data_IF_742656661459
#
_entry.id   IF_742656661459
#
_cell.length_a   1.000
_cell.length_b   1.000
_cell.length_c   1.000
_cell.angle_alpha   90.00
_cell.angle_beta   90.00
_cell.angle_gamma   90.00
#
_symmetry.space_group_name_H-M   'P 1'
#
loop_
_entity.id
_entity.type
_entity.pdbx_description
1 polymer ?
#
# COMPACT_ATOMS: atom_id res chain seq x y z
N UNK A 1 -44.18 -8.92 33.82
CA UNK A 1 -43.56 -7.56 34.58
C UNK A 1 -41.77 -7.69 33.93
N UNK A 2 -41.38 -6.94 33.57
CA UNK A 2 -41.78 -5.32 32.68
C UNK A 2 -41.05 -5.41 31.16
N UNK A 3 -41.96 -4.72 30.32
CA UNK A 3 -41.40 -4.29 29.23
C UNK A 3 -40.26 -2.96 29.10
N UNK A 4 -39.20 -2.73 28.77
CA UNK A 4 -38.33 -1.82 28.53
C UNK A 4 -38.93 -1.19 27.35
N UNK A 5 -39.27 -0.17 27.30
CA UNK A 5 -39.97 0.84 26.12
C UNK A 5 -38.49 1.80 25.54
N UNK A 6 -38.29 1.31 24.56
CA UNK A 6 -37.68 2.04 23.38
C UNK A 6 -38.32 3.67 23.54
N UNK A 7 -37.60 4.63 24.05
CA UNK A 7 -37.45 5.69 23.77
C UNK A 7 -37.91 6.26 21.95
N UNK A 8 -39.31 6.89 21.49
CA UNK A 8 -39.34 7.22 20.62
C UNK A 8 -39.21 8.39 19.69
N UNK A 9 -38.26 9.97 20.58
CA UNK A 9 -38.40 10.97 20.09
C UNK A 9 -36.88 11.56 19.78
N UNK A 10 -36.47 11.10 18.92
CA UNK A 10 -35.45 11.92 17.90
C UNK A 10 -35.36 11.82 16.32
N UNK A 11 -36.87 12.23 16.35
CA UNK A 11 -36.84 12.83 14.55
C UNK A 11 -37.62 14.24 14.84
N UNK A 12 -37.20 15.33 15.05
CA UNK A 12 -37.97 16.51 14.23
C UNK A 12 -36.92 16.67 13.07
N UNK A 13 -37.44 16.61 11.77
CA UNK A 13 -37.29 17.92 10.70
C UNK A 13 -38.05 19.14 10.91
N UNK A 14 -36.89 20.10 10.34
CA UNK A 14 -37.63 21.15 9.94
C UNK A 14 -36.92 21.93 8.17
N UNK A 15 -38.15 21.66 8.02
CA UNK A 15 -38.45 22.00 6.36
C UNK A 15 -39.59 22.43 6.64
N UNK A 16 -40.29 23.91 6.74
CA UNK A 16 -40.38 24.87 5.50
C UNK A 16 -40.80 26.60 6.00
N UNK A 17 -40.86 27.29 5.57
CA UNK A 17 -41.20 28.40 5.19
C UNK A 17 -40.42 29.54 4.13
N UNK A 18 -40.75 28.78 3.15
CA UNK A 18 -41.30 30.45 1.87
C UNK A 18 -41.53 31.51 2.45
N UNK A 19 -40.63 32.70 1.35
CA UNK A 19 -40.81 32.81 -0.17
C UNK A 19 -40.83 34.39 0.12
N UNK A 20 -40.16 34.59 -1.63
CA UNK A 20 -39.68 36.25 -2.26
C UNK A 20 -39.29 36.87 -1.42
N UNK A 21 -38.16 37.47 -2.43
CA UNK A 21 -37.98 38.85 -3.15
C UNK A 21 -36.96 38.80 -4.17
N UNK A 22 -36.93 39.19 -5.21
CA UNK A 22 -36.49 39.40 -6.65
C UNK A 22 -35.94 40.87 -6.18
N UNK A 23 -34.75 40.50 -6.29
CA UNK A 23 -34.56 42.57 -7.09
C UNK A 23 -32.57 42.34 -7.15
N UNK A 24 -32.61 42.75 -8.96
CA UNK A 24 -31.41 43.20 -9.08
C UNK A 24 -30.95 44.60 -8.70
N UNK A 25 -30.23 44.81 -7.90
CA UNK A 25 -29.08 46.34 -7.94
C UNK A 25 -27.64 46.32 -8.54
N UNK A 26 -27.02 46.39 -8.85
CA UNK A 26 -26.13 47.41 -9.59
C UNK A 26 -25.53 48.16 -8.17
N UNK A 27 -24.06 48.19 -9.16
CA UNK A 27 -22.91 49.22 -8.83
C UNK A 27 -23.39 50.40 -7.86
N UNK A 28 -22.70 50.70 -7.18
CA UNK A 28 -21.71 52.41 -6.51
C UNK A 28 -21.17 52.59 -5.57
N UNK A 29 -20.11 52.35 -5.27
CA UNK A 29 -19.30 53.73 -5.39
C UNK A 29 -18.83 54.22 -3.81
N UNK A 30 -17.45 54.71 -3.60
CA UNK A 30 -16.99 55.29 -2.83
C UNK A 30 -15.67 55.02 -2.06
N UNK A 31 -14.27 54.88 -2.53
CA UNK A 31 -13.67 55.74 -2.51
C UNK A 31 -13.31 56.62 -0.77
N UNK A 32 -12.39 57.20 -0.84
CA UNK A 32 -10.73 57.31 -0.78
C UNK A 32 -9.83 56.83 0.66
N UNK A 33 -9.14 56.81 0.82
CA UNK A 33 -8.03 57.73 0.44
C UNK A 33 -6.25 56.47 0.69
N UNK A 34 -5.41 56.74 -0.67
CA UNK A 34 -4.24 56.85 -0.58
C UNK A 34 -3.06 57.08 0.57
N UNK A 35 -2.05 55.79 1.05
CA UNK A 35 -0.66 56.24 0.87
C UNK A 35 0.14 55.20 -0.44
N UNK A 36 0.69 55.24 -1.65
CA UNK A 36 2.05 55.80 -2.25
C UNK A 36 3.05 55.01 -0.80
N UNK A 37 4.34 54.50 -1.51
CA UNK A 37 4.95 54.65 -3.09
C UNK A 37 6.29 53.84 -2.83
N UNK A 38 6.61 52.67 -3.23
CA UNK A 38 7.72 52.66 -3.91
C UNK A 38 7.52 51.27 -4.76
N UNK A 39 7.51 50.98 -6.53
CA UNK A 39 7.77 50.10 -7.32
C UNK A 39 8.89 50.92 -8.24
N UNK A 40 10.05 50.51 -9.33
CA UNK A 40 9.81 49.31 -10.15
C UNK A 40 10.40 48.54 -10.59
N UNK A 41 11.25 47.62 -11.54
CA UNK A 41 10.17 47.42 -12.36
C UNK A 41 10.33 45.88 -12.89
N UNK A 42 9.52 44.55 -12.67
CA UNK A 42 8.82 44.17 -13.92
C UNK A 42 9.96 44.16 -15.34
N UNK A 43 9.99 43.24 -16.00
CA UNK A 43 9.89 41.98 -17.06
C UNK A 43 9.14 40.85 -17.46
N UNK A 44 8.07 40.90 -18.29
CA UNK A 44 7.21 39.55 -18.74
C UNK A 44 7.47 39.32 -20.22
N UNK A 45 7.94 37.98 -20.18
CA UNK A 45 8.12 37.32 -21.49
C UNK A 45 7.52 35.49 -20.85
N UNK A 46 6.95 35.16 -21.32
CA UNK A 46 5.76 34.84 -22.77
C UNK A 46 6.24 34.22 -23.65
N UNK A 47 5.80 32.65 -23.98
CA UNK A 47 6.38 32.40 -25.25
C UNK A 47 6.89 31.04 -25.20
N UNK A 48 6.26 29.69 -25.37
CA UNK A 48 6.14 28.44 -26.45
C UNK A 48 7.60 28.24 -26.47
N UNK A 49 7.54 26.71 -26.55
CA UNK A 49 8.27 26.04 -27.97
C UNK A 49 9.31 25.74 -28.29
N UNK A 50 10.03 24.63 -28.89
CA UNK A 50 10.88 24.03 -29.59
C UNK A 50 11.93 23.58 -28.43
N UNK A 51 12.72 22.28 -28.66
CA UNK A 51 12.99 21.25 -30.02
C UNK A 51 14.33 21.90 -30.80
N UNK A 52 15.23 21.70 -30.42
CA UNK A 52 16.59 21.47 -31.48
C UNK A 52 17.48 20.67 -30.85
N UNK A 53 17.70 19.08 -31.04
CA UNK A 53 18.78 19.30 -32.44
C UNK A 53 19.83 20.16 -33.30
N UNK A 54 21.16 20.40 -32.67
CA UNK A 54 22.03 20.72 -33.66
C UNK A 54 23.13 19.84 -34.32
N UNK A 55 22.61 20.11 -35.68
CA UNK A 55 23.12 18.97 -36.96
C UNK A 55 24.37 20.30 -37.37
N UNK A 56 25.61 19.08 -37.37
CA UNK A 56 27.22 19.42 -37.89
C UNK A 56 26.44 19.22 -39.17
N UNK A 57 26.08 20.15 -40.49
CA UNK A 57 26.56 20.20 -42.13
C UNK A 57 28.00 20.02 -42.10
N UNK A 58 28.58 19.34 -42.95
CA UNK A 58 29.13 19.60 -43.97
C UNK A 58 28.97 18.20 -44.98
N UNK A 59 29.32 18.75 -46.52
CA UNK A 59 29.88 17.95 -47.32
C UNK A 59 28.89 17.65 -48.43
N UNK A 60 28.51 18.47 -49.77
CA UNK A 60 27.55 18.83 -50.88
C UNK A 60 28.17 17.59 -51.17
N UNK A 61 27.50 16.48 -52.47
CA UNK A 61 27.46 16.05 -53.55
C UNK A 61 26.65 15.27 -54.50
N UNK A 62 25.96 15.51 -55.59
CA UNK A 62 25.15 14.47 -56.53
C UNK A 62 25.78 13.02 -56.80
N UNK A 63 25.12 12.63 -56.58
CA UNK A 63 24.98 11.60 -57.89
C UNK A 63 23.79 10.29 -58.05
N UNK A 64 23.09 10.44 -58.74
CA UNK A 64 22.09 8.70 -58.70
C UNK A 64 22.79 7.74 -59.05
N UNK A 65 22.54 6.83 -58.43
CA UNK A 65 22.96 5.80 -58.64
C UNK A 65 22.04 4.62 -58.05
N UNK A 66 20.30 4.53 -59.61
CA UNK A 66 19.60 3.84 -59.08
C UNK A 66 20.36 2.45 -59.40
N UNK A 67 20.47 1.69 -58.51
CA UNK A 67 20.63 0.32 -58.34
C UNK A 67 20.01 -0.75 -57.51
N UNK A 68 18.94 -1.64 -58.30
CA UNK A 68 18.45 -2.67 -57.85
C UNK A 68 18.47 -3.30 -57.02
N UNK A 69 17.51 -2.96 -56.32
CA UNK A 69 17.87 -3.83 -54.88
C UNK A 69 16.88 -5.34 -55.40
N UNK A 70 17.54 -6.37 -55.10
CA UNK A 70 17.16 -8.03 -55.41
C UNK A 70 16.23 -8.01 -54.74
N UNK A 71 15.21 -8.48 -54.71
CA UNK A 71 13.99 -9.11 -53.86
C UNK A 71 14.58 -10.19 -53.29
N UNK A 72 15.18 -9.70 -51.73
CA UNK A 72 15.64 -10.87 -50.91
C UNK A 72 14.08 -12.14 -50.95
N UNK A 73 14.02 -12.99 -51.83
CA UNK A 73 12.83 -13.96 -51.51
C UNK A 73 13.33 -14.45 -49.87
N UNK A 74 12.70 -13.61 -49.12
CA UNK A 74 12.38 -14.25 -48.17
C UNK A 74 11.28 -15.31 -48.29
N UNK A 75 11.98 -16.44 -48.13
CA UNK A 75 11.28 -18.23 -48.46
C UNK A 75 10.13 -18.00 -47.30
N UNK A 76 8.37 -17.95 -47.44
CA UNK A 76 7.73 -17.82 -46.74
C UNK A 76 8.36 -18.83 -45.62
N UNK A 77 7.93 -18.86 -44.38
CA UNK A 77 8.92 -19.56 -43.07
C UNK A 77 7.37 -20.61 -43.51
N UNK A 78 7.70 -22.24 -43.51
CA UNK A 78 7.06 -22.73 -43.66
C UNK A 78 5.98 -22.24 -42.34
N UNK A 79 4.78 -22.21 -42.48
CA UNK A 79 3.85 -22.30 -41.04
C UNK A 79 4.07 -23.79 -40.86
N UNK A 80 4.38 -23.56 -39.72
CA UNK A 80 4.35 -24.56 -38.61
C UNK A 80 2.62 -25.25 -38.82
N UNK A 81 2.45 -26.08 -39.02
CA UNK A 81 0.84 -26.46 -39.33
C UNK A 81 0.42 -26.41 -37.84
N UNK A 82 -0.82 -25.70 -37.74
CA UNK A 82 -1.96 -25.97 -36.92
C UNK A 82 -1.71 -27.05 -36.40
N UNK A 83 -1.29 -27.22 -35.80
CA UNK A 83 -1.90 -28.84 -35.01
C UNK A 83 -1.86 -28.67 -33.72
N UNK A 84 -2.71 -28.79 -33.34
CA UNK A 84 -3.84 -28.77 -31.83
C UNK A 84 -4.10 -27.52 -31.60
N UNK A 85 -5.39 -27.53 -31.68
CA UNK A 85 -6.00 -26.94 -30.96
C UNK A 85 -6.30 -27.15 -29.69
N UNK A 86 -5.76 -28.05 -29.22
CA UNK A 86 -5.45 -28.27 -27.65
C UNK A 86 -4.95 -27.56 -26.62
N UNK A 87 -5.65 -27.16 -25.95
CA UNK A 87 -5.25 -26.47 -24.48
C UNK A 87 -3.72 -26.63 -24.10
N UNK A 88 -2.90 -25.47 -23.83
CA UNK A 88 -1.49 -25.79 -23.43
C UNK A 88 -1.32 -26.59 -22.38
N UNK A 89 -0.77 -28.23 -22.22
CA UNK A 89 -0.79 -28.88 -21.19
C UNK A 89 -0.06 -28.19 -20.12
N UNK A 90 -0.20 -27.37 -19.58
CA UNK A 90 0.78 -26.78 -18.59
C UNK A 90 1.16 -27.85 -16.66
N UNK A 91 0.04 -29.05 -17.09
CA UNK A 91 0.34 -30.18 -16.14
C UNK A 91 1.41 -30.74 -16.55
N UNK A 92 1.75 -31.14 -17.90
CA UNK A 92 2.75 -32.08 -18.76
C UNK A 92 3.88 -31.29 -18.36
N UNK A 93 4.39 -29.66 -18.55
CA UNK A 93 5.55 -29.43 -17.85
C UNK A 93 6.37 -30.41 -16.89
N UNK A 94 7.70 -29.75 -16.49
CA UNK A 94 8.26 -30.27 -15.27
C UNK A 94 8.29 -29.22 -14.40
N UNK A 95 7.80 -29.73 -13.24
CA UNK A 95 7.81 -28.74 -11.91
C UNK A 95 8.80 -27.54 -11.54
N UNK A 96 9.98 -27.12 -12.27
CA UNK A 96 10.63 -25.98 -12.33
C UNK A 96 9.93 -25.15 -13.01
N UNK A 97 9.52 -25.45 -14.69
CA UNK A 97 9.30 -24.73 -15.32
C UNK A 97 7.46 -24.02 -15.19
N UNK A 98 6.69 -24.76 -14.47
CA UNK A 98 5.71 -24.61 -13.80
C UNK A 98 5.69 -23.36 -12.95
N UNK A 99 6.83 -23.98 -12.17
CA UNK A 99 7.38 -22.77 -10.65
C UNK A 99 7.67 -21.45 -11.45
N UNK A 100 8.14 -21.43 -12.47
CA UNK A 100 8.69 -20.45 -13.05
C UNK A 100 7.52 -19.73 -13.78
N UNK A 101 6.54 -20.45 -14.13
CA UNK A 101 5.30 -19.80 -14.81
C UNK A 101 4.77 -18.68 -13.45
N UNK A 102 4.30 -19.52 -12.62
CA UNK A 102 4.15 -19.26 -11.38
C UNK A 102 4.60 -18.21 -11.06
N UNK A 103 6.10 -18.07 -10.63
CA UNK A 103 6.98 -16.76 -10.42
C UNK A 103 6.53 -15.76 -10.99
N UNK A 104 5.95 -15.83 -12.22
CA UNK A 104 5.93 -14.17 -13.10
C UNK A 104 3.68 -13.99 -13.03
N UNK A 105 2.93 -15.30 -12.64
CA UNK A 105 1.42 -15.08 -12.77
C UNK A 105 0.92 -14.57 -11.43
N UNK A 106 1.88 -14.97 -10.51
CA UNK A 106 1.45 -15.15 -9.15
C UNK A 106 1.99 -13.99 -8.06
N UNK A 107 3.09 -13.70 -8.39
CA UNK A 107 4.18 -12.30 -7.81
C UNK A 107 3.56 -11.02 -9.16
N UNK A 108 3.54 -10.06 -7.95
CA UNK A 108 3.10 -8.34 -8.16
C UNK A 108 4.14 -8.06 -9.36
N UNK A 109 3.96 -8.52 -10.35
CA UNK A 109 5.14 -7.81 -11.39
C UNK A 109 4.84 -6.00 -11.83
N UNK A 110 5.78 -5.71 -10.84
CA UNK A 110 5.48 -3.94 -11.08
C UNK A 110 6.34 -3.32 -10.18
N UNK A 111 7.17 -3.82 -9.01
CA UNK A 111 7.73 -2.85 -8.49
C UNK A 111 9.14 -3.67 -8.31
N UNK A 112 10.32 -3.20 -7.91
CA UNK A 112 11.27 -4.31 -7.59
C UNK A 112 11.21 -5.10 -6.73
N UNK A 113 10.53 -4.62 -5.55
CA UNK A 113 9.83 -6.31 -4.72
C UNK A 113 8.29 -6.31 -4.97
N UNK A 114 7.74 -7.78 -5.06
CA UNK A 114 6.89 -8.00 -5.39
C UNK A 114 5.74 -7.53 -3.77
N UNK A 115 4.74 -6.83 -3.68
CA UNK A 115 4.39 -6.05 -2.82
C UNK A 115 2.27 -6.38 -3.16
N UNK A 116 1.87 -6.83 -1.93
CA UNK A 116 0.67 -6.56 -1.97
C UNK A 116 -0.49 -6.11 -0.53
N UNK A 117 -0.51 -4.90 -0.94
CA UNK A 117 -1.31 -4.30 -0.15
C UNK A 117 -2.50 -4.69 0.34
N UNK A 118 -2.65 -4.97 1.05
CA UNK A 118 -4.11 -5.58 1.96
C UNK A 118 -5.42 -3.94 1.92
N UNK A 119 -5.11 -3.04 1.81
CA UNK A 119 -6.04 -1.48 2.17
C UNK A 119 -6.26 -0.73 0.48
N UNK A 120 -5.33 -1.15 -0.74
CA UNK A 120 -6.06 -1.54 -2.07
C UNK A 120 -6.86 -2.41 -2.32
N UNK A 121 -6.93 -3.56 -1.92
CA UNK A 121 -7.78 -4.46 -2.15
C UNK A 121 -8.86 -4.40 -1.20
N UNK A 122 -9.04 -4.13 -0.30
CA UNK A 122 -9.89 -3.92 0.91
C UNK A 122 -10.88 -2.34 0.52
N UNK A 123 -9.91 -1.50 -0.32
CA UNK A 123 -10.88 -0.61 -0.93
C UNK A 123 -11.52 -0.43 -2.20
N UNK A 124 -11.06 -1.42 -3.00
CA UNK A 124 -11.45 -1.92 -4.18
C UNK A 124 -12.95 -3.14 -4.35
N UNK A 125 -12.31 -4.11 -3.01
CA UNK A 125 -13.81 -5.01 -2.11
C UNK A 125 -14.85 -4.22 -1.64
N UNK A 126 -14.70 -2.81 -1.18
CA UNK A 126 -15.70 -1.77 -0.52
C UNK A 126 -16.46 -1.15 -1.75
N UNK A 127 -15.37 -0.75 -2.97
CA UNK A 127 -15.83 0.14 -3.85
C UNK A 127 -16.85 -1.21 -4.28
N UNK A 128 -16.79 -2.53 -5.02
CA UNK A 128 -17.37 -3.31 -5.72
C UNK A 128 -18.68 -3.79 -4.69
N UNK A 129 -18.54 -3.50 -3.49
CA UNK A 129 -19.98 -4.25 -2.24
C UNK A 129 -20.27 -2.77 -2.71
N UNK A 130 -20.35 -1.62 -2.50
CA UNK A 130 -20.56 -0.18 -2.57
C UNK A 130 -21.69 -0.24 -3.77
N UNK A 131 -21.06 -0.48 -5.28
CA UNK A 131 -21.34 -0.43 -6.52
C UNK A 131 -22.81 -1.29 -6.57
N UNK A 132 -22.64 -2.84 -6.13
CA UNK A 132 -23.84 -3.64 -5.97
C UNK A 132 -25.11 -3.02 -5.11
N UNK A 133 -24.56 -2.29 -3.70
CA UNK A 133 -25.80 -2.11 -3.08
C UNK A 133 -26.74 -1.03 -4.05
N UNK A 134 -26.31 -0.05 -4.54
CA UNK A 134 -26.30 0.66 -5.56
C UNK A 134 -27.24 0.35 -6.60
N UNK A 135 -26.90 -0.60 -6.89
CA UNK A 135 -27.20 -1.07 -8.51
C UNK A 135 -28.63 -1.80 -7.89
N UNK A 136 -28.48 -2.60 -6.43
CA UNK A 136 -29.94 -3.51 -6.00
C UNK A 136 -30.73 -2.29 -5.41
N UNK A 137 -30.67 -1.15 -4.80
CA UNK A 137 -31.60 0.03 -4.72
C UNK A 137 -32.34 0.71 -5.64
N UNK A 138 -31.71 0.70 -7.13
CA UNK A 138 -31.78 1.34 -8.49
C UNK A 138 -32.79 0.18 -9.07
N UNK A 139 -32.47 -1.04 -8.71
CA UNK A 139 -33.36 -2.24 -9.21
C UNK A 139 -34.69 -2.08 -8.12
N UNK A 140 -34.46 -1.91 -6.83
CA UNK A 140 -35.95 -1.83 -6.35
C UNK A 140 -36.52 -0.72 -6.49
N UNK A 141 -35.83 0.84 -7.02
CA UNK A 141 -37.11 1.78 -7.58
C UNK A 141 -37.43 1.58 -8.46
N UNK A 142 -36.88 0.57 -9.43
CA UNK A 142 -37.26 0.40 -10.84
C UNK A 142 -38.65 -0.45 -10.45
N UNK A 143 -38.53 -1.34 -9.91
CA UNK A 143 -39.66 -2.36 -9.38
C UNK A 143 -40.59 -1.40 -9.06
N UNK A 144 -40.90 -0.64 -8.59
CA UNK A 144 -41.76 0.20 -7.27
C UNK A 144 -42.37 1.25 -8.76
N UNK A 145 -41.67 1.81 -9.48
CA UNK A 145 -42.20 2.14 -10.85
C UNK A 145 -43.07 1.03 -12.28
N UNK A 146 -43.06 0.04 -11.67
CA UNK A 146 -42.98 -0.58 -12.74
C UNK A 146 -41.97 -1.33 -13.80
N UNK A 147 -41.06 -0.64 -13.71
CA UNK A 147 -39.76 -0.73 -14.60
C UNK A 147 -39.34 -2.18 -14.36
N UNK A 148 -38.57 -2.82 -15.13
CA UNK A 148 -37.73 -3.93 -15.26
C UNK A 148 -36.66 -3.61 -14.37
N UNK A 149 -36.48 -4.42 -13.48
CA UNK A 149 -34.41 -4.35 -12.75
C UNK A 149 -33.95 -4.88 -13.73
N UNK A 150 -32.81 -3.84 -13.52
CA UNK A 150 -31.15 -4.34 -14.33
C UNK A 150 -30.81 -5.84 -13.95
N UNK A 151 -31.31 -6.57 -14.70
CA UNK A 151 -30.31 -8.10 -14.22
C UNK A 151 -29.17 -7.65 -14.73
N UNK A 152 -28.41 -8.03 -13.87
CA UNK A 152 -27.20 -8.88 -14.62
C UNK A 152 -27.32 -10.11 -15.72
N UNK A 153 -26.65 -9.99 -17.13
CA UNK A 153 -26.73 -11.03 -17.55
C UNK A 153 -26.54 -12.23 -16.72
N UNK A 154 -28.00 -12.91 -17.09
CA UNK A 154 -27.94 -14.10 -16.10
C UNK A 154 -26.60 -14.83 -15.97
N UNK A 155 -26.18 -15.14 -15.13
CA UNK A 155 -24.89 -15.66 -15.05
C UNK A 155 -25.08 -16.98 -15.88
N UNK A 156 -24.48 -17.63 -16.87
CA UNK A 156 -24.73 -18.78 -17.57
C UNK A 156 -25.42 -20.16 -16.67
N UNK A 157 -25.99 -20.89 -17.05
CA UNK A 157 -26.37 -21.64 -16.05
C UNK A 157 -25.14 -22.40 -15.24
N UNK A 158 -24.93 -22.16 -14.08
CA UNK A 158 -23.52 -23.00 -13.31
C UNK A 158 -23.02 -23.93 -14.16
N UNK A 159 -21.64 -23.53 -14.87
CA UNK A 159 -21.60 -24.93 -15.77
C UNK A 159 -21.19 -26.18 -15.15
N UNK A 160 -21.68 -27.23 -15.50
CA UNK A 160 -20.96 -28.50 -15.04
C UNK A 160 -19.91 -28.49 -15.03
N UNK A 161 -19.48 -28.32 -13.80
CA UNK A 161 -17.91 -28.10 -13.83
C UNK A 161 -17.68 -29.40 -13.80
N UNK A 162 -16.35 -30.17 -14.99
CA UNK A 162 -15.98 -31.63 -14.97
C UNK A 162 -15.24 -31.39 -14.01
N UNK A 163 -15.36 -32.87 -12.94
CA UNK A 163 -14.28 -33.38 -11.85
C UNK A 163 -12.75 -32.79 -12.16
N UNK A 164 -13.09 -32.96 -13.87
CA UNK A 164 -11.17 -33.21 -14.10
C UNK A 164 -10.65 -32.05 -13.83
N UNK A 165 -11.28 -30.92 -14.36
CA UNK A 165 -11.39 -29.61 -14.33
C UNK A 165 -11.34 -28.67 -12.45
N UNK A 166 -12.08 -29.44 -12.02
CA UNK A 166 -12.16 -28.99 -10.31
C UNK A 166 -10.75 -29.36 -9.63
N UNK A 167 -10.09 -30.71 -10.21
CA UNK A 167 -8.88 -31.16 -9.28
C UNK A 167 -7.58 -30.62 -10.26
N UNK A 168 -8.00 -30.24 -10.92
CA UNK A 168 -6.70 -29.84 -12.08
C UNK A 168 -6.54 -28.19 -11.23
N UNK A 169 -7.46 -27.34 -10.85
CA UNK A 169 -7.95 -26.29 -10.17
C UNK A 169 -7.39 -26.02 -8.89
N UNK A 170 -7.77 -27.19 -8.11
CA UNK A 170 -7.14 -27.36 -6.69
C UNK A 170 -5.70 -27.80 -6.58
N UNK A 171 -5.09 -28.52 -7.68
CA UNK A 171 -3.72 -29.11 -7.90
C UNK A 171 -3.00 -27.82 -7.96
N UNK A 172 -2.85 -27.12 -9.22
CA UNK A 172 -2.82 -25.25 -9.65
C UNK A 172 -2.95 -24.60 -8.37
N UNK A 173 -4.35 -24.14 -8.02
CA UNK A 173 -4.15 -23.61 -6.83
C UNK A 173 -3.10 -23.52 -5.46
N UNK A 174 -3.25 -25.11 -5.06
CA UNK A 174 -2.17 -25.76 -4.22
C UNK A 174 -0.23 -25.16 -4.55
N UNK A 175 -0.28 -25.69 -6.04
CA UNK A 175 1.43 -25.35 -6.19
C UNK A 175 1.61 -23.86 -6.21
N UNK A 176 0.50 -23.17 -7.05
CA UNK A 176 1.10 -21.47 -6.83
C UNK A 176 0.50 -21.30 -5.69
N UNK A 177 0.01 -21.26 -4.83
CA UNK A 177 -0.45 -20.53 -3.58
C UNK A 177 0.76 -20.50 -2.41
N UNK A 178 1.93 -22.01 -2.69
CA UNK A 178 3.01 -21.59 -1.93
C UNK A 178 3.91 -20.59 -2.58
N UNK A 179 3.85 -20.67 -4.16
CA UNK A 179 4.71 -19.27 -4.57
C UNK A 179 4.47 -17.90 -4.37
N UNK A 180 3.24 -18.07 -4.26
CA UNK A 180 2.11 -16.99 -3.70
C UNK A 180 2.54 -15.86 -2.06
N UNK A 181 2.75 -16.55 -1.07
CA UNK A 181 3.15 -16.67 0.40
C UNK A 181 4.47 -16.62 0.38
N UNK A 182 5.60 -17.56 -0.10
CA UNK A 182 6.82 -17.80 0.15
C UNK A 182 7.39 -16.45 -0.83
N UNK A 183 7.15 -15.77 -2.07
CA UNK A 183 7.54 -14.58 -2.79
C UNK A 183 7.47 -13.61 -2.35
N UNK A 184 6.02 -12.85 -2.42
CA UNK A 184 5.46 -11.40 -2.13
C UNK A 184 5.49 -11.36 -0.75
N UNK A 185 5.92 -9.70 -0.43
CA UNK A 185 5.52 -9.09 0.56
C UNK A 185 4.25 -9.24 0.99
N UNK A 186 3.77 -9.53 2.36
CA UNK A 186 2.37 -8.64 2.61
C UNK A 186 2.60 -7.16 3.47
N UNK A 187 1.87 -6.00 2.66
CA UNK A 187 1.78 -4.96 3.52
C UNK A 187 0.60 -4.56 3.93
N UNK A 188 0.59 -4.40 5.71
CA UNK A 188 -0.67 -4.34 6.57
C UNK A 188 -0.76 -3.00 6.73
N UNK A 189 -1.83 -1.98 6.91
CA UNK A 189 -1.59 -0.93 7.54
C UNK A 189 -2.59 -0.94 8.78
N UNK A 190 -2.06 -1.08 10.02
CA UNK A 190 -3.09 -1.02 11.21
C UNK A 190 -3.34 0.63 11.84
N UNK A 191 -4.46 1.06 11.75
CA UNK A 191 -5.12 2.28 12.18
C UNK A 191 -5.53 2.43 13.47
N UNK A 192 -6.43 1.68 13.85
CA UNK A 192 -7.44 1.51 14.68
C UNK A 192 -6.06 0.69 16.10
N UNK A 193 -5.38 0.94 16.50
CA UNK A 193 -4.81 0.70 17.88
C UNK A 193 -5.73 1.24 18.99
N UNK A 194 -5.82 0.18 20.02
CA UNK A 194 -5.73 -1.23 20.71
C UNK A 194 -6.11 -2.11 19.38
N UNK A 195 -6.92 -2.32 18.78
CA UNK A 195 -7.54 -3.24 18.42
C UNK A 195 -6.45 -4.10 17.37
N UNK A 196 -5.91 -4.67 17.60
CA UNK A 196 -5.22 -6.26 17.11
C UNK A 196 -5.84 -6.66 15.97
N UNK A 197 -7.29 -6.23 16.05
CA UNK A 197 -8.15 -7.03 15.00
C UNK A 197 -7.63 -6.61 13.44
N UNK A 198 -6.88 -7.03 12.71
CA UNK A 198 -6.15 -6.92 11.27
C UNK A 198 -7.27 -6.82 10.14
N UNK A 199 -7.56 -5.54 9.58
CA UNK A 199 -8.29 -6.18 8.31
C UNK A 199 -7.65 -6.37 7.59
N UNK A 200 -7.48 -7.69 6.65
CA UNK A 200 -7.24 -8.05 5.92
C UNK A 200 -7.97 -8.69 4.52
N UNK A 201 -7.84 -8.76 3.40
CA UNK A 201 -8.60 -9.24 2.38
C UNK A 201 -8.74 -10.65 2.54
N UNK A 202 -10.10 -10.97 2.15
CA UNK A 202 -10.89 -12.27 2.36
C UNK A 202 -9.77 -13.48 1.54
N UNK A 203 -9.54 -14.30 2.65
CA UNK A 203 -8.78 -15.62 1.39
C UNK A 203 -7.40 -15.35 1.58
N UNK A 204 -6.23 -14.72 2.57
CA UNK A 204 -5.35 -14.55 3.04
C UNK A 204 -5.49 -15.58 3.72
N UNK A 205 -4.47 -16.53 4.01
CA UNK A 205 -3.97 -17.27 5.06
C UNK A 205 -2.62 -16.91 5.55
N UNK A 206 -3.07 -16.56 7.06
CA UNK A 206 -1.87 -15.82 7.52
C UNK A 206 -0.72 -17.12 7.95
N UNK A 207 -1.43 -17.72 8.22
CA UNK A 207 -0.15 -19.50 8.34
C UNK A 207 0.99 -19.72 7.33
N UNK A 208 0.75 -18.83 6.09
CA UNK A 208 1.55 -19.32 5.33
C UNK A 208 2.76 -17.81 4.56
N UNK A 209 2.29 -16.93 5.43
CA UNK A 209 3.06 -15.55 4.98
C UNK A 209 4.60 -15.85 5.76
N UNK A 210 5.39 -15.17 5.20
CA UNK A 210 6.61 -15.48 5.23
C UNK A 210 7.62 -14.30 5.39
N UNK A 211 6.96 -12.96 4.60
CA UNK A 211 7.14 -11.71 4.92
C UNK A 211 6.28 -10.68 5.12
N UNK A 212 6.42 -9.77 5.79
CA UNK A 212 5.31 -8.86 6.62
C UNK A 212 5.79 -7.40 6.51
N UNK A 213 5.34 -6.42 5.97
CA UNK A 213 5.46 -5.42 6.44
C UNK A 213 4.18 -5.00 6.57
N UNK A 214 4.11 -4.57 8.06
CA UNK A 214 3.51 -3.33 8.82
C UNK A 214 3.71 -1.79 9.01
N UNK A 215 2.36 -1.26 8.92
CA UNK A 215 2.39 0.41 8.99
C UNK A 215 1.90 0.39 10.49
N UNK A 216 2.76 0.96 10.86
CA UNK A 216 1.91 1.17 12.48
C UNK A 216 1.42 1.99 12.64
N UNK A 217 0.15 2.88 12.47
CA UNK A 217 -0.12 4.66 12.51
C UNK A 217 -0.53 4.52 14.10
N UNK A 218 0.62 5.87 14.44
CA UNK A 218 0.31 5.99 15.86
C UNK A 218 -0.21 7.12 16.22
N UNK A 219 -1.22 7.66 17.32
CA UNK A 219 -2.01 8.66 17.28
C UNK A 219 -1.41 9.83 18.56
N UNK A 220 -1.71 10.48 19.47
CA UNK A 220 -1.91 11.07 20.49
C UNK A 220 -1.91 10.35 21.95
N UNK A 221 -1.04 10.29 22.64
CA UNK A 221 -0.94 9.49 23.50
C UNK A 221 -1.94 9.32 24.44
N UNK A 222 -3.12 9.71 24.29
CA UNK A 222 -4.30 9.30 25.37
C UNK A 222 -4.78 8.46 24.51
N UNK A 223 -4.96 7.93 22.90
CA UNK A 223 -5.52 7.03 22.46
C UNK A 223 -4.53 5.71 22.33
N UNK A 224 -3.18 6.29 22.49
CA UNK A 224 -2.27 4.98 22.81
C UNK A 224 -2.36 4.62 23.93
N UNK A 225 -3.08 4.97 25.13
CA UNK A 225 -3.03 4.83 26.28
C UNK A 225 -3.80 3.23 26.41
N UNK A 226 -3.58 2.48 25.31
CA UNK A 226 -4.38 1.14 25.71
C UNK A 226 -3.48 0.31 25.32
N UNK A 227 -3.74 -0.88 26.04
CA UNK A 227 -2.72 -1.98 26.26
C UNK A 227 -3.02 -3.29 25.23
N UNK A 228 -1.93 -2.80 24.22
CA UNK A 228 -2.03 -3.88 22.94
C UNK A 228 -1.25 -5.20 23.48
N UNK A 229 -1.75 -6.66 23.55
CA UNK A 229 -0.76 -7.81 23.56
C UNK A 229 -0.38 -8.03 21.81
N UNK A 230 0.58 -8.26 22.08
CA UNK A 230 1.44 -8.24 20.48
C UNK A 230 1.68 -9.75 20.36
N UNK A 231 1.93 -10.71 21.44
CA UNK A 231 1.77 -11.94 21.30
C UNK A 231 0.55 -12.85 20.49
N UNK A 232 -0.52 -12.53 21.08
CA UNK A 232 -1.25 -13.04 19.67
C UNK A 232 -1.48 -12.80 18.29
N UNK A 233 -1.12 -11.48 17.88
CA UNK A 233 -0.41 -10.73 16.76
C UNK A 233 0.28 -11.86 16.22
N UNK A 234 1.77 -11.57 16.71
CA UNK A 234 2.45 -12.64 16.29
C UNK A 234 2.57 -14.24 16.23
N UNK A 235 1.19 -15.00 16.93
CA UNK A 235 1.05 -16.20 16.89
C UNK A 235 0.18 -16.30 15.64
N UNK A 236 -0.45 -15.53 15.34
CA UNK A 236 -1.29 -15.71 13.82
C UNK A 236 -0.14 -16.09 12.92
N UNK A 237 0.83 -15.60 12.95
CA UNK A 237 2.19 -15.84 11.29
C UNK A 237 3.03 -17.07 11.71
N UNK A 238 2.81 -17.74 11.72
CA UNK A 238 3.86 -19.15 12.56
C UNK A 238 5.21 -19.33 11.57
N UNK A 239 4.88 -19.12 10.05
CA UNK A 239 5.90 -19.12 9.14
C UNK A 239 6.72 -17.56 8.92
N UNK A 240 6.23 -16.88 9.34
CA UNK A 240 6.77 -14.94 9.25
C UNK A 240 8.38 -15.19 9.66
N UNK A 241 9.07 -14.81 8.71
CA UNK A 241 10.52 -14.87 8.50
C UNK A 241 11.10 -13.13 8.61
N UNK A 242 10.73 -12.85 7.96
CA UNK A 242 10.99 -11.41 7.42
C UNK A 242 10.15 -10.28 8.01
N UNK A 243 10.42 -9.14 8.82
CA UNK A 243 9.21 -8.61 9.36
C UNK A 243 9.95 -7.25 8.66
N UNK A 244 8.93 -6.37 8.68
CA UNK A 244 9.47 -4.92 8.86
C UNK A 244 8.32 -4.11 9.17
N UNK A 245 8.41 -2.85 10.02
CA UNK A 245 7.52 -2.20 10.81
C UNK A 245 8.08 -0.70 10.34
N UNK A 246 7.12 -0.19 9.92
CA UNK A 246 6.76 1.24 9.49
C UNK A 246 5.96 2.09 10.77
N UNK A 247 6.56 2.80 11.58
CA UNK A 247 5.70 3.66 12.12
C UNK A 247 5.42 5.05 11.64
N UNK A 248 4.45 5.40 11.39
CA UNK A 248 3.42 6.72 10.63
C UNK A 248 2.61 7.22 12.05
N UNK A 249 2.37 8.63 10.98
CA UNK A 249 1.64 9.28 12.43
C UNK A 249 0.03 9.02 11.56
N UNK A 250 -0.87 9.10 12.34
CA UNK A 250 -2.22 9.03 11.92
C UNK A 250 -2.46 10.02 11.17
N UNK A 251 -3.28 10.70 9.81
CA UNK A 251 -3.84 12.00 9.28
C UNK A 251 -3.98 12.78 10.36
N UNK A 252 -5.42 12.15 10.69
CA UNK A 252 -5.96 13.40 11.81
C UNK A 252 -5.18 13.52 13.03
N UNK A 253 -4.51 13.13 13.85
CA UNK A 253 -3.72 13.24 15.22
C UNK A 253 -2.05 13.93 14.87
N UNK A 254 -1.84 13.89 13.87
CA UNK A 254 -0.17 14.36 13.51
C UNK A 254 0.19 15.24 14.20
N UNK A 255 -0.46 16.57 13.87
CA UNK A 255 0.25 17.50 15.30
C UNK A 255 0.64 17.66 16.41
N UNK A 256 -0.54 16.58 17.09
CA UNK A 256 -0.03 16.11 18.70
C UNK A 256 0.80 15.12 18.47
N UNK A 257 0.83 14.23 17.47
CA UNK A 257 1.81 12.64 18.00
C UNK A 257 3.66 13.16 17.63
N UNK A 258 3.32 14.36 16.40
CA UNK A 258 4.50 14.78 16.41
C UNK A 258 5.05 15.74 17.20
N UNK A 259 4.73 16.49 18.06
CA UNK A 259 4.79 17.43 19.10
C UNK A 259 5.23 16.00 20.38
N UNK A 260 4.91 15.50 20.57
CA UNK A 260 4.97 13.96 21.60
C UNK A 260 6.02 13.23 21.42
N UNK A 261 6.29 12.98 19.91
CA UNK A 261 7.48 12.25 19.47
C UNK A 261 8.73 12.45 18.61
N UNK A 262 8.48 14.14 18.75
CA UNK A 262 9.90 15.08 18.10
C UNK A 262 11.39 14.03 18.47
N UNK A 263 11.71 14.23 20.18
CA UNK A 263 12.78 13.48 20.38
C UNK A 263 12.45 12.50 21.59
N UNK A 264 13.48 11.49 20.91
CA UNK A 264 12.99 9.96 21.94
C UNK A 264 13.04 10.00 23.72
N UNK A 265 14.07 11.22 23.88
CA UNK A 265 14.32 11.33 25.48
C UNK A 265 13.23 11.84 26.15
N UNK A 266 12.57 12.56 25.46
CA UNK A 266 10.70 13.72 25.48
C UNK A 266 9.99 12.89 25.32
N UNK A 267 10.13 12.13 24.56
CA UNK A 267 8.63 11.21 24.32
C UNK A 267 7.78 10.87 25.81
N UNK A 268 6.62 10.60 25.12
CA UNK A 268 5.64 9.91 26.72
C UNK A 268 6.13 9.18 26.60
N UNK A 269 5.91 8.71 27.80
CA UNK A 269 5.99 7.57 28.89
C UNK A 269 5.50 6.42 27.47
N UNK A 270 3.91 6.77 27.41
CA UNK A 270 2.82 5.51 26.40
C UNK A 270 3.75 4.95 25.09
N UNK A 271 4.44 5.92 24.28
CA UNK A 271 4.89 5.84 22.90
C UNK A 271 6.17 4.82 23.47
N UNK A 272 7.02 4.68 24.90
CA UNK A 272 7.99 4.00 25.04
C UNK A 272 7.75 2.74 25.63
N UNK A 273 6.67 2.53 26.58
CA UNK A 273 6.11 1.20 26.69
C UNK A 273 5.57 0.65 25.50
N UNK A 274 4.54 1.55 24.59
CA UNK A 274 4.22 0.50 23.63
C UNK A 274 5.47 0.31 22.84
N UNK A 275 6.56 0.82 22.22
CA UNK A 275 7.45 0.46 21.54
C UNK A 275 8.49 -0.55 22.38
N UNK A 276 8.42 -0.68 23.71
CA UNK A 276 9.10 -1.78 24.48
C UNK A 276 8.22 -2.86 24.39
N UNK A 277 7.15 -3.10 24.67
CA UNK A 277 5.76 -3.90 24.41
C UNK A 277 6.27 -4.80 23.19
N UNK A 278 6.19 -3.72 21.61
CA UNK A 278 6.38 -4.50 20.72
C UNK A 278 7.16 -5.40 20.44
N UNK A 279 8.66 -4.90 20.54
CA UNK A 279 9.67 -5.46 20.86
C UNK A 279 10.24 -6.38 21.20
N UNK A 280 9.61 -6.40 22.73
CA UNK A 280 9.79 -7.75 23.35
C UNK A 280 8.35 -9.07 22.90
N UNK A 281 8.01 -8.43 22.07
CA UNK A 281 6.55 -9.58 21.77
C UNK A 281 7.05 -10.20 20.39
N UNK A 282 8.05 -9.08 19.73
CA UNK A 282 8.46 -10.32 18.06
C UNK A 282 9.71 -11.28 18.83
N UNK A 283 9.27 -12.59 17.72
CA UNK A 283 9.83 -13.73 18.14
C UNK A 283 11.09 -13.45 17.54
N UNK A 284 12.35 -14.18 18.38
CA UNK A 284 13.48 -13.74 18.49
C UNK A 284 14.34 -14.30 16.87
N UNK A 285 13.24 -15.76 16.08
CA UNK A 285 13.82 -15.94 14.62
C UNK A 285 13.58 -14.84 13.68
N UNK A 286 12.74 -13.92 14.11
CA UNK A 286 12.47 -13.08 12.82
C UNK A 286 13.39 -11.89 12.36
N UNK A 287 13.60 -11.79 11.20
CA UNK A 287 14.69 -10.51 10.74
C UNK A 287 13.57 -9.41 10.71
N UNK A 288 14.23 -8.50 11.47
CA UNK A 288 13.09 -7.23 11.93
C UNK A 288 13.74 -6.30 11.13
N UNK A 289 13.06 -5.63 10.66
CA UNK A 289 13.85 -4.10 9.74
C UNK A 289 12.58 -3.20 9.98
N UNK A 290 13.32 -2.23 11.23
CA UNK A 290 12.48 -0.72 11.43
C UNK A 290 12.50 0.38 10.34
N UNK A 291 11.61 0.82 9.89
CA UNK A 291 11.52 2.10 9.16
C UNK A 291 11.09 2.13 7.80
N UNK A 292 11.30 2.66 6.88
CA UNK A 292 11.54 2.55 5.36
C UNK A 292 12.92 2.18 5.05
N UNK A 293 12.71 1.48 3.77
CA UNK A 293 13.80 1.12 3.19
C UNK A 293 14.36 2.29 2.26
N UNK A 294 15.94 1.99 2.07
CA UNK A 294 15.90 2.81 0.95
C UNK A 294 16.22 3.13 0.25
N UNK A 295 15.28 2.19 -0.30
CA UNK A 295 14.80 1.87 -1.65
C UNK A 295 13.10 2.41 -1.85
N UNK A 296 12.30 3.49 -2.46
CA UNK A 296 11.09 3.65 -2.01
C UNK A 296 10.33 2.80 -2.74
N UNK A 297 10.74 2.33 -3.67
CA UNK A 297 10.40 1.52 -4.32
C UNK A 297 9.88 -0.18 -3.98
N UNK A 298 10.49 0.04 -2.73
CA UNK A 298 10.13 -1.13 -1.83
C UNK A 298 9.79 -1.48 -0.45
N UNK A 299 9.06 -0.22 -0.67
CA UNK A 299 8.13 0.06 0.56
C UNK A 299 6.68 0.54 0.11
N UNK A 300 5.58 0.26 0.60
CA UNK A 300 4.45 0.38 0.83
C UNK A 300 3.90 1.44 0.68
N UNK A 301 2.90 2.05 -0.21
CA UNK A 301 2.08 3.64 -0.13
C UNK A 301 1.78 3.90 1.35
N UNK A 302 2.32 4.68 2.36
CA UNK A 302 1.73 4.61 3.80
C UNK A 302 0.42 5.24 3.18
N UNK A 303 -0.79 4.95 4.71
CA UNK A 303 -1.48 5.77 4.71
C UNK A 303 -1.46 6.76 5.58
N UNK A 304 -0.48 6.71 6.73
CA UNK A 304 0.03 7.98 7.28
C UNK A 304 0.47 9.18 6.72
N UNK A 305 0.07 10.68 7.58
CA UNK A 305 0.70 11.24 6.96
C UNK A 305 2.24 11.45 6.53
N UNK A 306 3.31 10.97 7.83
CA UNK A 306 4.37 10.94 7.49
C UNK A 306 5.31 9.48 8.46
N UNK A 307 6.01 9.19 7.91
CA UNK A 307 6.84 8.21 8.71
C UNK A 307 7.33 9.04 9.94
N UNK A 308 7.75 7.75 10.95
CA UNK A 308 8.60 8.79 11.93
C UNK A 308 9.90 8.82 11.38
N UNK A 309 10.67 9.95 11.97
CA UNK A 309 12.18 9.66 11.68
C UNK A 309 13.59 8.47 11.70
N UNK A 310 13.65 8.45 10.97
CA UNK A 310 14.82 7.32 11.20
C UNK A 310 16.09 7.60 12.23
N UNK A 311 16.12 8.94 12.49
CA UNK A 311 17.72 8.99 14.19
C UNK A 311 16.41 8.47 15.28
N UNK A 312 15.08 8.93 15.51
CA UNK A 312 14.10 8.71 16.23
C UNK A 312 14.38 7.16 16.42
N UNK A 313 14.14 6.52 15.49
CA UNK A 313 13.96 4.72 15.46
C UNK A 313 15.36 4.27 15.96
N UNK A 314 16.43 4.76 15.24
CA UNK A 314 17.69 4.84 16.13
C UNK A 314 18.10 4.81 17.69
N UNK A 315 17.40 6.11 17.59
CA UNK A 315 17.55 6.32 19.34
C UNK A 315 16.76 5.55 20.47
N UNK A 316 15.41 5.01 19.82
CA UNK A 316 14.30 4.46 20.03
C UNK A 316 15.28 2.63 20.26
N UNK A 317 15.61 2.23 19.37
CA UNK A 317 16.37 1.00 19.24
C UNK A 317 17.42 0.51 20.03
N UNK A 318 18.10 1.91 20.04
CA UNK A 318 19.24 1.94 21.24
C UNK A 318 19.28 1.63 22.30
N UNK A 319 18.17 2.73 22.63
CA UNK A 319 17.08 2.26 24.41
C UNK A 319 16.90 1.28 24.62
N UNK A 320 15.82 0.49 23.75
CA UNK A 320 15.13 -0.51 24.46
C UNK A 320 15.32 -2.11 23.79
N UNK A 321 16.61 -1.84 22.71
CA UNK A 321 17.01 -2.72 22.00
C UNK A 321 18.27 -3.72 22.28
N UNK A 322 18.03 -4.58 23.05
CA UNK A 322 18.73 -6.16 23.58
C UNK A 322 18.20 -7.08 22.76
N UNK A 323 18.53 -7.40 21.46
CA UNK A 323 17.81 -8.83 21.28
C UNK A 323 19.33 -9.95 20.97
N UNK A 324 18.73 -10.98 20.75
CA UNK A 324 19.13 -11.50 20.21
C UNK A 324 18.90 -12.28 19.09
N UNK A 325 19.55 -12.62 17.82
CA UNK A 325 19.28 -13.40 16.90
C UNK A 325 18.81 -14.95 16.75
N UNK A 326 18.64 -15.73 16.32
CA UNK A 326 18.49 -17.47 16.12
C UNK A 326 19.97 -18.03 16.68
N UNK A 327 20.89 -17.40 16.43
CA UNK A 327 22.52 -17.56 16.83
C UNK A 327 22.95 -17.58 18.46
N UNK A 328 21.93 -16.53 19.13
CA UNK A 328 22.33 -16.33 20.32
C UNK A 328 23.26 -14.54 20.41
N UNK A 329 23.38 -14.26 18.48
CA UNK A 329 24.19 -13.14 19.13
C UNK A 329 23.45 -11.79 19.00
N UNK A 330 23.59 -10.87 19.53
CA UNK A 330 23.50 -9.38 19.54
C UNK A 330 23.09 -8.65 18.29
N UNK A 331 22.23 -8.18 18.00
CA UNK A 331 21.69 -7.45 17.06
C UNK A 331 21.48 -6.47 17.24
N UNK A 332 22.54 -6.15 15.96
CA UNK A 332 23.24 -4.20 16.31
C UNK A 332 21.71 -3.53 15.55
N UNK A 333 21.95 -2.44 16.24
CA UNK A 333 20.84 -1.28 15.80
C UNK A 333 21.39 -1.28 14.18
N UNK A 334 22.12 -1.03 13.48
CA UNK A 334 22.18 -0.49 11.80
C UNK A 334 21.74 -2.07 11.10
N UNK A 335 21.75 -2.95 11.83
CA UNK A 335 20.84 -4.32 11.07
C UNK A 335 19.38 -4.54 11.24
N UNK A 336 19.23 -3.35 12.17
CA UNK A 336 17.73 -3.22 12.39
C UNK A 336 16.88 -2.09 11.99
N UNK A 337 17.70 -0.93 12.14
CA UNK A 337 17.29 0.08 11.18
C UNK A 337 17.84 0.26 9.94
N UNK A 338 17.46 0.42 8.77
CA UNK A 338 18.40 0.60 7.44
C UNK A 338 18.71 1.92 7.55
N UNK A 339 19.42 2.56 8.05
CA UNK A 339 20.05 3.81 7.92
C UNK A 339 20.65 4.19 6.67
N UNK A 340 20.58 4.48 6.01
CA UNK A 340 21.39 5.17 4.35
C UNK A 340 22.64 5.89 4.57
N UNK A 341 23.59 5.25 3.47
CA UNK A 341 24.87 5.78 3.85
C UNK A 341 25.27 6.01 4.87
N UNK A 342 25.98 5.35 6.15
CA UNK A 342 27.21 5.62 7.08
C UNK A 342 27.31 6.48 7.70
N UNK A 343 26.74 6.59 8.92
CA UNK A 343 27.05 7.53 9.97
C UNK A 343 29.04 6.85 10.09
N UNK A 344 29.75 7.62 9.74
CA UNK A 344 31.05 7.28 9.66
C UNK A 344 31.52 8.07 10.58
N UNK A 345 30.86 8.44 12.00
CA UNK A 345 31.40 8.07 12.91
C UNK A 345 31.38 7.06 13.66
N UNK A 346 32.39 6.51 13.85
CA UNK A 346 32.23 5.18 15.31
C UNK A 346 31.94 6.19 16.11
N UNK A 347 30.84 5.90 16.60
CA UNK A 347 30.23 6.16 17.93
C UNK A 347 30.92 5.16 18.65
N UNK A 348 32.01 5.18 19.33
CA UNK A 348 32.87 4.30 20.22
C UNK A 348 32.06 3.73 21.23
N UNK A 349 32.66 2.62 20.96
CA UNK A 349 31.85 1.62 22.08
C UNK A 349 31.51 2.19 23.61
N UNK A 350 30.56 2.56 24.19
CA UNK A 350 30.03 3.18 25.27
C UNK A 350 30.40 2.04 26.19
N UNK A 351 31.23 1.90 27.36
CA UNK A 351 31.86 1.06 27.80
C UNK A 351 30.84 -0.46 27.72
N UNK A 352 31.54 -1.80 27.98
CA UNK A 352 30.88 -2.81 29.05
C UNK A 352 30.87 -2.08 30.13
N UNK A 353 29.47 -1.57 31.00
CA UNK A 353 29.48 -1.94 31.79
C UNK A 353 29.64 -3.41 32.96
N UNK A 354 30.92 -3.49 32.93
CA UNK A 354 31.65 -3.94 34.09
C UNK A 354 30.71 -4.28 35.46
N UNK A 355 29.18 -4.76 36.29
CA UNK A 355 28.74 -4.41 37.23
C UNK A 355 29.88 -5.49 38.27
N UNK A 356 30.55 -4.20 39.48
CA UNK A 356 31.20 -5.08 40.68
C UNK A 356 29.94 -6.00 41.45
#
# INVERSE_FOLDING_TARGET
MMALRRNPYRKCKRDDATQLATRKCANEWGKDHVEKVDQPPLSKVSVMSLLNEDAVKDGCKDLHCMASLKKIQRKPFRSISNKSLDPFPLLHLPRELRNHIYSYLVVHQGRRVPMLEAKSILREQKKRQTAQRTRERQNLKRIQTGRRPIASKDSPTAPIVDLTISQASRFLHWEASEYFYQSNWFAISMDNLPLTTIETPSGWDYSRITRLQLELQLKDAQRMNSYTDWAPFFAMFPRLRFLRIIPSFHPRYYDWAVSELADWRSAHYIFRAFFSLLLASIPEHLHLKLGFSLNPCEDMHLEGKMAVSKSLLWDMYAELGTRKDCNGQMLFVNQVVDCGHSFEKPIGMLGRCTRL
#
